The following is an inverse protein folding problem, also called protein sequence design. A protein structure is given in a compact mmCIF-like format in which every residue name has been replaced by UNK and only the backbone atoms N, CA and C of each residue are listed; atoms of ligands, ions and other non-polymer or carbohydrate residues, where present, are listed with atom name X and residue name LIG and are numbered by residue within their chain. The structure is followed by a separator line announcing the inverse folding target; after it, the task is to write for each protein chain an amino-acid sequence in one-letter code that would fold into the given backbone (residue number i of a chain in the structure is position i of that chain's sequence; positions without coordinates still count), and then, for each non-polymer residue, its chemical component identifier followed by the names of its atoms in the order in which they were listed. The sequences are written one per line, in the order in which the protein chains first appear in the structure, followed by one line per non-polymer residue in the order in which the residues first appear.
data_IF_300360688848
#
_entry.id   IF_300360688848
#
_cell.length_a   1.000
_cell.length_b   1.000
_cell.length_c   1.000
_cell.angle_alpha   90.00
_cell.angle_beta   90.00
_cell.angle_gamma   90.00
#
_symmetry.space_group_name_H-M   'P 1'
#
loop_
_entity.id
_entity.type
_entity.pdbx_description
1 polymer ?
#
# COMPACT_ATOMS: atom_id res chain seq x y z
N UNK A 1 16.06 -7.29 0.95
CA UNK A 1 14.78 -6.67 0.98
C UNK A 1 13.97 -8.25 -0.10
N UNK A 2 14.68 -8.82 -1.00
CA UNK A 2 14.08 -10.30 -1.53
C UNK A 2 13.59 -11.28 -0.72
N UNK A 3 14.61 -11.98 -0.08
CA UNK A 3 14.54 -12.55 1.38
C UNK A 3 13.59 -12.61 2.07
N UNK A 4 13.69 -11.05 2.42
CA UNK A 4 12.64 -10.32 3.47
C UNK A 4 10.72 -10.96 2.82
N UNK A 5 10.79 -9.97 1.66
CA UNK A 5 9.61 -10.33 1.34
C UNK A 5 8.80 -11.53 1.11
N UNK A 6 9.85 -12.75 0.73
CA UNK A 6 9.75 -13.90 0.26
C UNK A 6 9.47 -14.46 1.85
N UNK A 7 9.97 -14.34 2.77
CA UNK A 7 9.61 -14.80 3.95
C UNK A 7 8.14 -14.24 4.81
N UNK A 8 8.07 -12.72 4.49
CA UNK A 8 6.49 -12.50 4.56
C UNK A 8 5.32 -13.00 4.02
N UNK A 9 5.39 -13.01 2.79
CA UNK A 9 4.50 -13.96 1.86
C UNK A 9 4.07 -14.85 2.10
N UNK A 10 5.42 -15.57 2.65
CA UNK A 10 4.90 -16.98 3.06
C UNK A 10 4.35 -17.51 4.15
N UNK A 11 4.35 -16.36 5.18
CA UNK A 11 4.17 -15.66 6.37
C UNK A 11 2.53 -15.79 6.37
N UNK A 12 2.03 -14.97 5.13
CA UNK A 12 0.75 -14.48 5.15
C UNK A 12 0.12 -15.06 4.38
N UNK A 13 0.09 -16.30 3.78
CA UNK A 13 -0.20 -16.93 2.39
C UNK A 13 -0.90 -18.19 3.96
N UNK A 14 -1.09 -18.35 5.20
CA UNK A 14 -1.97 -18.71 6.07
C UNK A 14 -3.28 -18.35 6.29
N UNK A 15 -2.85 -16.58 6.38
CA UNK A 15 -3.53 -15.58 7.06
C UNK A 15 -4.95 -15.23 5.51
N UNK A 16 -4.37 -15.26 4.52
CA UNK A 16 -4.86 -14.96 3.00
C UNK A 16 -5.64 -15.46 2.60
N UNK A 17 -6.23 -17.04 3.29
CA UNK A 17 -7.16 -18.17 2.14
C UNK A 17 -8.34 -17.61 2.53
N UNK A 18 -8.97 -16.65 2.97
CA UNK A 18 -9.99 -16.15 2.56
C UNK A 18 -10.72 -15.30 1.52
N UNK A 19 -12.23 -15.95 1.22
CA UNK A 19 -12.78 -15.00 0.25
C UNK A 19 -13.16 -13.56 1.04
N UNK A 20 -13.41 -13.00 2.10
CA UNK A 20 -13.73 -12.00 2.69
C UNK A 20 -12.57 -11.48 3.42
N UNK A 21 -11.40 -12.15 2.76
CA UNK A 21 -10.32 -11.11 3.16
C UNK A 21 -9.72 -10.10 2.19
N UNK A 22 -9.24 -8.73 2.15
CA UNK A 22 -8.48 -8.33 1.48
C UNK A 22 -6.86 -8.04 2.07
N UNK A 23 -6.38 -7.78 1.04
CA UNK A 23 -4.79 -7.44 0.30
C UNK A 23 -4.38 -6.31 -0.53
N UNK A 24 -3.80 -5.82 0.74
CA UNK A 24 -2.66 -4.53 -0.03
C UNK A 24 -1.45 -4.52 0.60
N UNK A 25 -0.60 -5.50 -0.89
CA UNK A 25 0.83 -5.31 -0.20
C UNK A 25 1.24 -4.74 -1.48
N UNK A 26 1.91 -3.07 -0.78
CA UNK A 26 2.86 -2.45 -2.16
C UNK A 26 4.34 -2.86 -1.56
N UNK A 27 4.85 -2.64 -3.13
CA UNK A 27 6.11 -2.43 -3.08
C UNK A 27 7.00 -1.46 -2.55
N UNK A 28 6.68 -0.79 -1.32
CA UNK A 28 7.27 0.60 -0.65
C UNK A 28 7.80 -0.14 0.79
N UNK A 29 9.21 0.75 0.59
CA UNK A 29 10.06 0.82 1.95
C UNK A 29 9.41 2.14 3.26
N UNK A 30 8.10 1.60 3.39
CA UNK A 30 7.69 2.12 4.81
C UNK A 30 7.26 1.08 5.85
N UNK A 31 7.32 3.08 6.92
CA UNK A 31 6.71 2.43 7.94
C UNK A 31 5.58 3.36 8.50
N UNK A 32 4.53 2.06 9.58
CA UNK A 32 3.09 3.43 9.65
C UNK A 32 2.55 3.44 8.46
N UNK A 33 2.37 2.49 7.41
CA UNK A 33 1.37 3.04 6.08
C UNK A 33 0.36 3.49 6.43
N UNK A 34 -0.50 2.19 7.07
CA UNK A 34 -2.17 2.38 7.55
C UNK A 34 -2.84 3.51 8.35
N UNK A 35 -1.60 4.69 8.92
CA UNK A 35 -1.84 5.00 10.42
C UNK A 35 -1.88 6.89 9.73
N UNK A 36 -2.18 7.27 8.63
CA UNK A 36 -1.81 8.86 7.85
C UNK A 36 -2.41 8.84 6.42
N UNK A 37 -3.63 9.55 7.11
CA UNK A 37 -4.50 9.81 5.72
C UNK A 37 -4.18 10.51 4.24
N UNK A 38 -2.82 11.43 4.83
CA UNK A 38 -1.74 11.35 3.84
C UNK A 38 -1.10 10.25 2.77
N UNK A 39 -1.25 9.00 3.30
CA UNK A 39 -0.89 7.74 2.80
C UNK A 39 -1.87 7.10 1.73
N UNK A 40 -3.39 7.56 2.33
CA UNK A 40 -4.20 6.49 1.98
C UNK A 40 -5.05 7.32 0.70
N UNK A 41 -4.70 8.72 1.43
CA UNK A 41 -5.96 9.21 -0.05
C UNK A 41 -5.43 10.42 -0.76
N UNK A 42 -4.08 10.88 -0.41
CA UNK A 42 -3.45 12.45 -1.02
C UNK A 42 -3.22 11.95 -2.41
N UNK A 43 -3.07 12.80 -3.51
CA UNK A 43 -2.42 12.83 -5.09
C UNK A 43 -1.65 11.76 -4.98
N UNK A 44 -0.49 11.89 -4.23
CA UNK A 44 0.81 11.03 -4.31
C UNK A 44 0.68 10.10 -3.42
N UNK A 45 0.00 9.73 -3.26
CA UNK A 45 -0.18 8.17 -2.54
C UNK A 45 -0.04 7.26 -3.22
N UNK A 46 0.32 6.39 -2.43
CA UNK A 46 1.19 4.41 -2.97
C UNK A 46 0.02 4.13 -3.75
N UNK A 47 -0.07 3.67 -5.21
CA UNK A 47 -0.79 3.01 -5.84
C UNK A 47 -0.46 1.74 -5.93
N UNK A 48 -1.30 0.58 -6.02
CA UNK A 48 -1.42 -0.71 -6.38
C UNK A 48 -2.16 -1.07 -7.58
N UNK A 49 -2.18 -1.86 -8.27
CA UNK A 49 -3.29 -1.53 -9.59
C UNK A 49 -4.36 -0.77 -9.40
N UNK A 50 -3.27 0.25 -9.75
CA UNK A 50 -4.47 2.00 -9.99
C UNK A 50 -5.19 1.85 -8.45
N UNK A 51 -5.12 2.11 -7.71
CA UNK A 51 -5.92 2.12 -6.39
C UNK A 51 -5.25 2.37 -5.05
N UNK A 52 -5.31 3.50 -4.69
CA UNK A 52 -5.01 4.37 -3.51
C UNK A 52 -5.42 3.27 -2.33
N UNK A 53 -5.08 3.08 -1.66
CA UNK A 53 -5.17 2.29 0.28
C UNK A 53 -6.70 2.80 0.15
N UNK A 54 -7.21 3.94 0.52
CA UNK A 54 -8.80 4.28 1.01
C UNK A 54 -9.25 3.85 -0.25
N UNK A 55 -9.62 3.80 -1.50
CA UNK A 55 -10.09 3.04 -2.54
C UNK A 55 -10.33 1.64 -2.72
N UNK A 56 -9.05 0.98 -2.59
CA UNK A 56 -9.03 -0.54 -2.13
C UNK A 56 -9.48 -1.38 -0.75
N UNK A 57 -9.38 -0.39 0.22
CA UNK A 57 -10.21 -1.07 1.46
C UNK A 57 -11.42 -0.36 1.59
N UNK A 58 -11.74 0.48 1.00
CA UNK A 58 -13.61 1.13 0.38
C UNK A 58 -14.21 -0.13 0.08
N UNK A 59 -13.75 -0.21 -1.20
CA UNK A 59 -14.31 -1.16 -2.11
C UNK A 59 -14.38 -2.41 -1.55
N UNK A 60 -13.69 -3.15 -0.50
CA UNK A 60 -13.31 -3.79 -0.07
C UNK A 60 -14.65 -4.15 1.20
N UNK A 61 -14.76 -3.10 1.88
CA UNK A 61 -15.08 -2.69 3.41
C UNK A 61 -16.56 -2.88 2.69
N UNK A 62 -17.25 -2.16 1.75
CA UNK A 62 -18.47 -1.82 1.43
C UNK A 62 -18.79 -3.00 0.61
N UNK A 63 -18.22 -4.03 0.04
CA UNK A 63 -18.13 -5.51 -1.04
C UNK A 63 -18.89 -5.08 -2.09
N UNK A 64 -18.02 -3.88 -2.72
CA UNK A 64 -18.41 -3.16 -3.90
C UNK A 64 -17.38 -4.05 -4.50
N UNK A 65 -16.52 -4.36 -4.36
CA UNK A 65 -15.02 -5.19 -5.34
C UNK A 65 -14.09 -5.86 -4.40
N UNK A 66 -13.82 -7.16 -4.49
CA UNK A 66 -12.96 -7.57 -3.51
C UNK A 66 -11.21 -6.82 -3.91
N UNK A 67 -10.30 -6.98 -3.11
CA UNK A 67 -9.33 -6.64 -3.44
C UNK A 67 -8.01 -7.15 -2.41
N UNK A 68 -7.61 -8.44 -3.35
CA UNK A 68 -6.38 -9.00 -3.16
C UNK A 68 -5.14 -9.05 -4.13
N UNK A 69 -4.40 -7.87 -3.50
CA UNK A 69 -3.14 -7.75 -4.56
C UNK A 69 -1.82 -7.70 -4.14
N UNK A 70 -0.92 -7.93 -4.64
CA UNK A 70 0.72 -8.06 -3.88
C UNK A 70 1.34 -7.56 -5.22
N UNK A 71 2.36 -6.56 -4.86
CA UNK A 71 3.04 -5.82 -5.70
C UNK A 71 4.16 -6.94 -6.48
N UNK A 72 5.18 -6.33 -7.44
CA UNK A 72 6.13 -6.74 -7.81
C UNK A 72 7.37 -6.66 -6.48
N UNK A 73 8.75 -7.30 -6.81
CA UNK A 73 9.45 -7.45 -5.75
C UNK A 73 10.03 -5.59 -5.97
N UNK A 74 10.60 -5.11 -4.63
CA UNK A 74 11.06 -4.34 -4.54
C UNK A 74 12.15 -3.95 -5.15
N UNK A 75 12.49 -2.72 -5.68
CA UNK A 75 11.98 -1.36 -5.22
C UNK A 75 11.54 -0.92 -6.78
N UNK A 76 9.97 -1.51 -7.15
CA UNK A 76 9.60 -1.90 -8.57
C UNK A 76 8.40 -0.70 -8.47
N UNK A 77 7.36 -0.29 -7.49
CA UNK A 77 6.55 0.60 -7.06
C UNK A 77 6.91 2.42 -7.15
N UNK A 78 6.72 3.21 -8.25
CA UNK A 78 6.72 4.56 -8.58
C UNK A 78 6.15 5.21 -8.29
N UNK A 79 5.29 4.47 -7.27
CA UNK A 79 4.19 5.95 -6.55
C UNK A 79 4.29 6.06 -5.06
N UNK A 80 5.38 5.25 -4.60
CA UNK A 80 5.87 5.24 -3.32
C UNK A 80 6.36 6.68 -2.97
N UNK A 81 5.95 7.07 -1.94
CA UNK A 81 6.82 8.34 -1.12
C UNK A 81 7.98 8.18 -0.69
N UNK A 82 8.92 8.51 -1.00
CA UNK A 82 10.47 8.81 -0.09
C UNK A 82 10.01 9.60 0.36
N UNK A 83 10.30 8.79 1.85
CA UNK A 83 10.18 9.44 3.30
C UNK A 83 11.45 9.56 3.79
N UNK A 84 12.04 10.62 2.33
CA UNK A 84 13.54 11.40 3.04
C UNK A 84 13.04 12.84 3.26
N UNK A 85 12.52 13.66 3.93
CA UNK A 85 12.49 15.11 3.70
C UNK A 85 12.40 15.78 2.22
N UNK A 86 11.20 15.46 2.49
CA UNK A 86 10.30 17.21 1.88
C UNK A 86 10.78 18.37 2.45
N UNK A 87 11.34 19.43 2.37
CA UNK A 87 11.13 20.23 3.04
C UNK A 87 9.46 20.86 3.12
N UNK A 88 9.51 21.65 4.24
CA UNK A 88 8.01 22.25 3.86
C UNK A 88 8.09 22.89 2.75
N UNK A 89 6.71 22.13 2.17
CA UNK A 89 6.73 23.73 1.20
C UNK A 89 6.22 24.45 1.37
N UNK A 90 7.23 26.00 1.52
CA UNK A 90 6.39 27.19 2.06
C UNK A 90 5.93 27.51 0.18
N UNK A 91 4.99 27.30 0.11
CA UNK A 91 4.12 27.98 -0.86
C UNK A 91 3.52 29.32 0.22
N UNK A 92 3.91 30.09 -0.76
CA UNK A 92 3.89 31.62 0.00
C UNK A 92 2.37 31.57 -0.06
N UNK A 93 1.80 32.02 1.24
CA UNK A 93 0.88 33.55 1.80
C UNK A 93 1.65 34.76 2.21
#
# INVERSE_FOLDING_TARGET
MQDFRLRFLNALNKATNSSSGGLYIDSCYAHCQTETQEKWFMADSPMLGKMKIAKAVGDWFYDRSPFHKIDCPYPCNPSCQNSGLAPPDNSEV
#
